data_IF_215370657728
#
_entry.id   IF_215370657728
#
_cell.length_a   1.000
_cell.length_b   1.000
_cell.length_c   1.000
_cell.angle_alpha   90.00
_cell.angle_beta   90.00
_cell.angle_gamma   90.00
#
_symmetry.space_group_name_H-M   'P 1'
#
loop_
_entity.id
_entity.type
_entity.pdbx_description
1 polymer ?
#
# COMPACT_ATOMS: atom_id res chain seq x y z
N UNK A 1 -67.70 -52.01 -24.78
CA UNK A 1 -68.80 -51.04 -24.09
C UNK A 1 -68.22 -50.72 -22.81
N UNK A 2 -67.94 -48.94 -22.57
CA UNK A 2 -68.03 -48.06 -21.86
C UNK A 2 -66.37 -47.91 -21.01
N UNK A 3 -66.17 -47.00 -21.33
CA UNK A 3 -65.19 -45.97 -20.64
C UNK A 3 -64.76 -45.80 -18.56
N UNK A 4 -63.84 -45.54 -19.00
CA UNK A 4 -63.47 -44.47 -18.43
C UNK A 4 -62.23 -44.48 -17.35
N UNK A 5 -60.96 -43.01 -18.27
CA UNK A 5 -60.07 -42.17 -17.16
C UNK A 5 -59.12 -42.83 -16.11
N UNK A 6 -57.73 -42.56 -16.84
CA UNK A 6 -56.95 -42.44 -16.28
C UNK A 6 -56.61 -41.44 -15.46
N UNK A 7 -55.67 -41.46 -14.10
CA UNK A 7 -55.32 -40.55 -13.29
C UNK A 7 -53.97 -41.59 -12.81
N UNK A 8 -52.95 -40.78 -13.03
CA UNK A 8 -51.43 -41.05 -12.48
C UNK A 8 -51.27 -41.14 -10.85
N UNK A 9 -51.13 -42.07 -10.37
CA UNK A 9 -50.08 -42.71 -9.37
C UNK A 9 -48.98 -42.39 -9.37
N UNK A 10 -48.12 -41.43 -8.82
CA UNK A 10 -47.38 -40.70 -7.44
C UNK A 10 -45.81 -42.86 -7.46
N UNK A 11 -45.19 -42.31 -8.46
CA UNK A 11 -43.99 -43.45 -8.00
C UNK A 11 -42.93 -42.93 -7.38
N UNK A 12 -43.03 -43.04 -5.80
CA UNK A 12 -41.80 -42.87 -5.15
C UNK A 12 -40.29 -42.80 -5.99
N UNK A 13 -39.66 -41.58 -6.07
CA UNK A 13 -38.10 -41.95 -6.68
C UNK A 13 -37.27 -41.77 -5.12
N UNK A 14 -36.27 -42.21 -5.21
CA UNK A 14 -35.21 -42.41 -4.11
C UNK A 14 -34.48 -41.39 -3.92
N UNK A 15 -34.02 -40.96 -2.91
CA UNK A 15 -33.37 -39.88 -2.70
C UNK A 15 -31.66 -40.11 -2.59
N UNK A 16 -31.45 -40.28 -3.83
CA UNK A 16 -29.64 -40.38 -3.66
C UNK A 16 -29.02 -39.15 -3.47
N UNK A 17 -28.43 -39.42 -2.25
CA UNK A 17 -27.50 -38.41 -1.71
C UNK A 17 -25.98 -38.47 -2.43
N UNK A 18 -26.14 -37.15 -3.72
CA UNK A 18 -24.74 -36.93 -3.65
C UNK A 18 -23.75 -36.26 -2.45
N UNK A 19 -22.49 -36.39 -2.29
CA UNK A 19 -22.23 -35.63 -1.90
C UNK A 19 -21.36 -34.58 -2.44
N UNK A 20 -21.77 -33.61 -1.75
CA UNK A 20 -21.00 -32.29 -1.80
C UNK A 20 -19.55 -32.62 -1.81
N UNK A 21 -18.82 -32.16 -2.74
CA UNK A 21 -17.57 -32.04 -3.34
C UNK A 21 -16.99 -30.54 -2.32
N UNK A 22 -16.80 -30.86 -0.66
CA UNK A 22 -15.80 -30.14 -0.35
C UNK A 22 -15.28 -29.57 -1.29
N UNK A 23 -15.05 -27.87 -1.27
CA UNK A 23 -14.30 -27.19 -1.95
C UNK A 23 -12.36 -27.32 -1.26
N UNK A 24 -12.09 -27.45 -1.85
CA UNK A 24 -10.40 -27.61 -1.81
C UNK A 24 -10.20 -26.49 -0.96
N UNK A 25 -9.28 -26.75 0.13
CA UNK A 25 -8.64 -25.69 0.99
C UNK A 25 -7.97 -24.27 0.24
N UNK A 26 -8.04 -22.97 0.26
CA UNK A 26 -7.09 -22.28 -1.00
C UNK A 26 -5.58 -23.07 -0.80
N UNK A 27 -4.75 -22.88 -1.82
CA UNK A 27 -3.47 -22.97 -2.56
C UNK A 27 -2.79 -22.00 -1.69
N UNK A 28 -1.99 -21.73 -1.20
CA UNK A 28 -1.16 -21.09 -0.34
C UNK A 28 -0.22 -20.45 -1.60
N UNK A 29 -0.93 -18.71 -1.70
CA UNK A 29 -0.25 -17.79 -2.64
C UNK A 29 0.95 -18.33 -3.28
N UNK A 30 1.79 -18.56 -4.57
CA UNK A 30 2.75 -19.52 -4.80
C UNK A 30 3.28 -17.97 -5.64
N UNK A 31 4.05 -16.80 -5.46
CA UNK A 31 4.69 -15.58 -6.49
C UNK A 31 5.82 -16.88 -7.08
N UNK A 32 5.41 -16.86 -8.21
CA UNK A 32 7.24 -17.38 -8.46
C UNK A 32 8.51 -16.67 -8.62
N UNK A 33 9.47 -17.08 -8.97
CA UNK A 33 10.90 -16.73 -8.55
C UNK A 33 11.41 -15.84 -9.74
N UNK A 34 11.35 -14.64 -9.57
CA UNK A 34 12.00 -14.11 -11.13
C UNK A 34 13.15 -14.69 -11.12
N UNK A 35 13.25 -14.94 -12.83
CA UNK A 35 14.76 -14.96 -13.55
C UNK A 35 15.41 -13.49 -13.17
N UNK A 36 16.93 -14.36 -12.56
CA UNK A 36 18.14 -13.19 -11.99
C UNK A 36 18.47 -12.52 -13.24
N UNK A 37 18.15 -13.07 -14.69
CA UNK A 37 18.71 -12.60 -15.80
C UNK A 37 17.48 -11.57 -16.45
N UNK A 38 16.24 -11.39 -16.14
CA UNK A 38 15.26 -10.40 -16.61
C UNK A 38 16.03 -8.59 -16.25
N UNK A 39 16.62 -8.67 -15.18
CA UNK A 39 17.04 -7.22 -15.49
C UNK A 39 18.48 -7.27 -15.84
N UNK A 40 19.39 -7.44 -16.88
CA UNK A 40 20.44 -8.08 -17.09
C UNK A 40 20.33 -7.10 -18.82
N UNK A 41 20.34 -5.46 -18.81
CA UNK A 41 21.09 -4.65 -20.01
C UNK A 41 20.18 -3.82 -20.41
N UNK A 42 20.45 -2.70 -19.77
CA UNK A 42 20.53 -1.24 -20.54
C UNK A 42 21.11 -0.37 -19.66
N UNK A 43 22.70 -0.43 -19.75
CA UNK A 43 23.43 0.69 -19.78
C UNK A 43 23.05 1.40 -21.21
N UNK A 44 22.50 2.59 -21.10
CA UNK A 44 22.54 3.46 -22.01
C UNK A 44 24.01 3.50 -22.82
N UNK A 45 24.09 3.00 -23.36
CA UNK A 45 25.16 3.38 -24.93
C UNK A 45 25.03 5.01 -24.74
N UNK A 46 26.04 5.68 -24.56
CA UNK A 46 26.09 7.32 -24.90
C UNK A 46 25.31 7.36 -26.00
N UNK A 47 23.61 7.45 -25.70
CA UNK A 47 23.24 8.21 -26.66
C UNK A 47 23.45 9.79 -26.88
N UNK A 48 23.55 10.53 -28.10
CA UNK A 48 23.54 12.39 -27.97
C UNK A 48 22.64 12.23 -27.18
N UNK A 49 22.55 13.19 -26.49
CA UNK A 49 22.10 14.11 -25.85
C UNK A 49 20.65 14.72 -26.49
N UNK A 50 19.49 14.22 -26.20
CA UNK A 50 18.28 14.77 -26.72
C UNK A 50 18.20 15.78 -26.94
N UNK A 51 17.56 16.16 -28.31
CA UNK A 51 17.28 17.69 -28.41
C UNK A 51 16.69 18.34 -27.51
N UNK A 52 16.71 19.61 -26.70
CA UNK A 52 16.46 20.74 -25.58
C UNK A 52 14.32 20.59 -26.11
N UNK A 53 14.17 20.73 -27.23
CA UNK A 53 12.78 20.80 -27.95
C UNK A 53 12.06 19.05 -27.44
N UNK A 54 12.63 18.22 -27.79
CA UNK A 54 12.52 16.65 -27.45
C UNK A 54 12.16 16.78 -26.00
N UNK A 55 13.12 17.29 -25.27
CA UNK A 55 13.49 16.93 -23.78
C UNK A 55 12.06 17.48 -23.47
N UNK A 56 11.62 18.91 -23.76
CA UNK A 56 10.30 19.86 -23.30
C UNK A 56 9.41 18.88 -23.61
N UNK A 57 9.07 18.40 -24.68
CA UNK A 57 7.84 17.99 -25.91
C UNK A 57 7.59 16.98 -24.86
N UNK A 58 8.35 15.88 -24.23
CA UNK A 58 8.13 14.29 -23.71
C UNK A 58 7.96 14.83 -21.89
N UNK A 59 8.22 15.82 -21.31
CA UNK A 59 8.29 16.41 -20.30
C UNK A 59 6.64 17.00 -20.02
N UNK A 60 6.56 17.83 -20.74
CA UNK A 60 5.00 18.07 -21.23
C UNK A 60 3.98 17.24 -21.09
N UNK A 61 4.46 16.08 -22.54
CA UNK A 61 3.78 14.73 -22.29
C UNK A 61 3.07 14.38 -21.40
N UNK A 62 4.44 13.94 -20.44
CA UNK A 62 4.10 13.14 -19.00
C UNK A 62 3.64 14.18 -18.15
N UNK A 63 3.33 15.41 -18.13
CA UNK A 63 3.03 16.20 -17.12
C UNK A 63 1.32 16.03 -17.26
N UNK A 64 0.70 15.76 -18.66
CA UNK A 64 -0.66 16.34 -18.53
C UNK A 64 -0.83 14.63 -18.64
N UNK A 65 -0.40 13.19 -18.38
CA UNK A 65 -0.44 12.12 -18.03
C UNK A 65 -0.83 12.13 -16.63
N UNK A 66 0.30 12.78 -15.70
CA UNK A 66 0.22 13.09 -14.38
C UNK A 66 -1.22 13.84 -13.86
N UNK A 67 -1.39 14.90 -14.65
CA UNK A 67 -2.66 15.51 -14.18
C UNK A 67 -3.98 14.78 -14.65
N UNK A 68 -3.70 14.51 -15.62
CA UNK A 68 -5.26 12.91 -15.82
C UNK A 68 -5.17 12.43 -15.12
N UNK A 69 -4.45 11.62 -14.39
CA UNK A 69 -4.49 10.55 -13.27
C UNK A 69 -4.84 11.28 -12.05
N UNK A 70 -3.92 12.44 -11.64
CA UNK A 70 -4.34 12.78 -10.17
C UNK A 70 -5.81 13.78 -9.90
N UNK A 71 -6.31 13.89 -11.29
CA UNK A 71 -7.89 14.26 -11.89
C UNK A 71 -9.06 13.11 -11.49
N UNK A 72 -8.63 12.29 -11.79
CA UNK A 72 -9.84 11.05 -10.96
C UNK A 72 -10.15 11.86 -9.72
N UNK A 73 -9.74 11.61 -8.57
CA UNK A 73 -9.94 11.85 -6.95
C UNK A 73 -11.49 12.77 -7.61
N UNK A 74 -11.31 13.54 -8.64
CA UNK A 74 -12.19 14.83 -8.64
C UNK A 74 -13.50 14.09 -10.41
N UNK A 75 -13.00 13.33 -10.69
CA UNK A 75 -13.53 13.01 -11.72
C UNK A 75 -15.29 11.92 -11.43
N UNK A 76 -15.98 12.95 -11.69
CA UNK A 76 -17.40 12.55 -11.46
C UNK A 76 -18.18 11.71 -11.84
N UNK A 77 -17.31 10.60 -13.15
CA UNK A 77 -17.87 9.24 -13.04
C UNK A 77 -16.83 7.86 -12.66
N UNK A 78 -15.35 8.37 -12.56
CA UNK A 78 -15.17 7.29 -11.72
C UNK A 78 -15.23 7.83 -10.02
N UNK A 79 -15.83 8.45 -9.60
CA UNK A 79 -16.59 8.64 -8.24
C UNK A 79 -17.38 7.95 -8.28
N UNK A 80 -18.52 8.02 -9.04
CA UNK A 80 -19.96 7.56 -9.11
C UNK A 80 -19.71 5.88 -9.29
N UNK A 81 -18.88 5.34 -10.32
CA UNK A 81 -18.51 4.07 -10.61
C UNK A 81 -17.38 3.12 -9.16
N UNK A 82 -16.99 4.01 -8.55
CA UNK A 82 -16.43 3.64 -7.08
C UNK A 82 -17.39 3.53 -5.91
N UNK A 83 -18.43 4.61 -6.15
CA UNK A 83 -19.25 4.62 -5.22
C UNK A 83 -20.34 3.43 -5.49
N UNK A 84 -20.67 3.27 -6.57
CA UNK A 84 -21.41 1.93 -7.05
C UNK A 84 -21.00 0.56 -6.16
N UNK A 85 -19.99 0.41 -6.41
CA UNK A 85 -19.27 -0.55 -5.29
C UNK A 85 -18.78 -1.13 -4.00
N UNK A 86 -19.60 0.62 -3.55
CA UNK A 86 -18.85 0.92 -2.20
C UNK A 86 -17.72 1.30 -1.46
N UNK A 87 -16.81 1.59 -2.93
CA UNK A 87 -15.42 1.95 -2.89
C UNK A 87 -15.35 3.42 -2.83
N UNK A 88 -14.21 4.09 -2.83
CA UNK A 88 -13.85 6.01 -3.05
C UNK A 88 -12.41 5.83 -3.56
N UNK A 89 -12.82 6.95 -4.99
CA UNK A 89 -11.27 7.67 -4.97
C UNK A 89 -10.58 8.50 -4.16
N UNK A 90 -9.09 8.47 -3.41
CA UNK A 90 -8.88 9.31 -2.52
C UNK A 90 -7.06 9.52 -2.90
N UNK A 91 -6.86 10.42 -2.53
CA UNK A 91 -5.13 10.81 -2.28
C UNK A 91 -4.47 10.92 -1.14
N UNK A 92 -5.37 10.31 -0.02
CA UNK A 92 -4.98 10.04 1.44
C UNK A 92 -5.52 9.21 1.58
N UNK A 93 -4.89 7.86 2.41
CA UNK A 93 -5.41 6.74 3.00
C UNK A 93 -5.21 6.81 4.54
N UNK A 94 -5.95 6.27 5.30
CA UNK A 94 -5.72 6.61 6.79
C UNK A 94 -5.52 4.59 6.88
N UNK A 95 -3.80 4.30 7.46
CA UNK A 95 -3.51 3.14 7.83
C UNK A 95 -3.33 2.83 9.14
N UNK A 96 -4.45 2.98 9.70
CA UNK A 96 -4.25 3.54 11.40
C UNK A 96 -4.63 1.71 12.21
N UNK A 97 -3.63 2.25 13.25
CA UNK A 97 -4.19 0.62 14.31
C UNK A 97 -4.49 0.73 15.91
N UNK A 98 -4.75 1.89 15.96
CA UNK A 98 -5.39 2.23 17.01
C UNK A 98 -6.78 2.85 17.31
N UNK A 99 -7.66 3.56 16.26
CA UNK A 99 -8.34 4.54 16.08
C UNK A 99 -9.56 4.41 17.17
N UNK A 100 -10.21 5.58 17.92
CA UNK A 100 -11.38 5.36 18.78
C UNK A 100 -12.80 4.95 18.10
N UNK A 101 -13.43 4.52 18.88
CA UNK A 101 -15.24 4.02 18.24
C UNK A 101 -15.45 5.52 17.57
N UNK A 102 -16.12 5.42 16.31
CA UNK A 102 -17.02 6.40 15.79
C UNK A 102 -16.12 7.74 15.87
N UNK A 103 -14.62 7.84 15.34
CA UNK A 103 -13.62 8.92 15.54
C UNK A 103 -13.33 8.75 14.03
N UNK A 104 -12.13 9.84 14.29
CA UNK A 104 -11.16 10.47 13.05
C UNK A 104 -10.18 10.09 13.31
N UNK A 105 -9.80 10.20 14.82
CA UNK A 105 -8.41 10.48 16.04
C UNK A 105 -8.29 8.71 16.43
N UNK A 106 -7.03 8.99 17.00
CA UNK A 106 -6.70 7.97 18.04
C UNK A 106 -5.07 7.68 18.03
N UNK A 107 -4.53 6.94 18.81
CA UNK A 107 -3.27 6.53 18.73
C UNK A 107 -3.14 5.59 17.88
N UNK A 108 -1.57 5.98 17.05
CA UNK A 108 -1.06 5.23 16.21
C UNK A 108 -1.88 5.02 14.68
N UNK A 109 -1.74 6.29 14.68
CA UNK A 109 -2.33 7.16 13.44
C UNK A 109 -1.80 6.98 12.13
N UNK A 110 -1.68 6.81 11.07
CA UNK A 110 -1.06 6.61 9.82
C UNK A 110 -1.57 7.23 8.40
N UNK A 111 -1.38 8.24 7.94
CA UNK A 111 -1.70 8.96 6.49
C UNK A 111 -0.65 8.24 5.64
N UNK A 112 -1.37 7.73 4.82
CA UNK A 112 -0.48 6.83 3.50
C UNK A 112 -1.12 7.62 2.05
N UNK A 113 -0.21 7.99 1.11
CA UNK A 113 -0.26 7.98 0.02
C UNK A 113 0.78 7.89 -0.94
N UNK A 114 0.60 7.86 -2.32
CA UNK A 114 1.72 7.60 -3.43
C UNK A 114 2.00 8.84 -4.12
N UNK A 115 3.41 8.72 -4.20
CA UNK A 115 3.52 10.09 -4.99
C UNK A 115 4.62 10.02 -6.23
N UNK A 116 4.47 10.47 -7.44
CA UNK A 116 5.40 10.83 -8.64
C UNK A 116 5.84 11.84 -8.33
N UNK A 117 7.36 11.95 -9.08
CA UNK A 117 8.04 13.11 -8.65
C UNK A 117 8.65 13.26 -10.54
N UNK A 118 8.45 15.21 -10.83
CA UNK A 118 8.70 15.51 -11.94
C UNK A 118 9.76 16.49 -12.17
N UNK A 119 10.51 16.12 -12.72
CA UNK A 119 11.78 16.95 -13.15
C UNK A 119 11.41 17.65 -14.15
N UNK A 120 11.26 19.39 -14.08
CA UNK A 120 11.40 20.35 -15.18
C UNK A 120 13.14 20.08 -16.09
N UNK A 121 13.17 19.84 -17.21
CA UNK A 121 14.53 19.72 -17.85
C UNK A 121 15.38 21.03 -17.79
N UNK A 122 14.46 22.21 -17.82
CA UNK A 122 14.94 23.57 -17.98
C UNK A 122 15.54 24.12 -16.37
N UNK A 123 14.50 24.52 -15.61
CA UNK A 123 14.46 25.12 -14.60
C UNK A 123 15.42 23.95 -13.41
N UNK A 124 15.05 22.77 -13.36
CA UNK A 124 15.79 21.87 -12.66
C UNK A 124 14.89 21.30 -11.33
N UNK A 125 13.75 22.08 -11.39
CA UNK A 125 12.74 22.24 -10.24
C UNK A 125 12.04 20.64 -10.45
N UNK A 126 11.59 19.85 -8.89
CA UNK A 126 10.71 19.52 -8.89
C UNK A 126 9.80 19.24 -8.74
N UNK A 127 8.42 18.96 -9.10
CA UNK A 127 6.87 19.00 -8.91
C UNK A 127 6.41 17.36 -8.11
N UNK A 128 5.45 17.45 -7.00
CA UNK A 128 5.02 16.79 -6.86
C UNK A 128 3.47 16.35 -7.01
N UNK A 129 3.15 15.58 -6.97
CA UNK A 129 2.00 15.04 -7.23
C UNK A 129 1.63 13.43 -6.66
N UNK A 130 0.41 14.01 -5.98
CA UNK A 130 -0.51 12.50 -5.21
C UNK A 130 -0.82 12.16 -6.47
N UNK A 131 -0.55 10.48 -6.30
CA UNK A 131 -1.57 9.76 -7.06
C UNK A 131 -2.80 8.99 -6.38
N UNK A 132 -3.82 9.18 -7.02
CA UNK A 132 -5.46 8.35 -6.55
C UNK A 132 -5.41 7.26 -6.32
N UNK A 133 -6.18 6.60 -5.31
CA UNK A 133 -6.13 5.02 -4.43
C UNK A 133 -7.54 5.15 -4.24
N UNK A 134 -7.66 4.02 -4.83
CA UNK A 134 -9.29 2.92 -4.46
C UNK A 134 -9.37 2.06 -3.35
N UNK A 135 -10.20 2.63 -2.47
CA UNK A 135 -10.52 1.80 -1.26
C UNK A 135 -11.90 1.80 -0.83
N UNK A 136 -12.48 1.21 -0.07
CA UNK A 136 -13.60 1.19 1.39
C UNK A 136 -12.92 2.50 2.10
N UNK A 137 -13.98 3.44 1.72
CA UNK A 137 -13.90 5.02 2.30
C UNK A 137 -12.79 4.68 4.21
N UNK A 138 -12.48 5.82 3.85
CA UNK A 138 -10.92 5.66 5.32
C UNK A 138 -11.83 5.82 6.46
N UNK A 139 -12.82 6.66 7.36
CA UNK A 139 -13.92 6.52 7.80
C UNK A 139 -14.27 5.57 8.41
N UNK A 140 -14.80 4.19 7.85
CA UNK A 140 -15.30 3.09 8.30
C UNK A 140 -13.85 2.00 8.28
N UNK A 141 -12.98 2.09 7.59
CA UNK A 141 -11.59 1.77 7.77
C UNK A 141 -12.00 -0.02 7.76
N UNK A 142 -12.26 -0.42 6.88
CA UNK A 142 -12.77 -2.07 6.54
C UNK A 142 -11.69 -2.61 6.63
N UNK A 143 -11.20 -3.62 7.30
CA UNK A 143 -10.60 -4.44 7.56
C UNK A 143 -10.38 -5.68 8.09
N UNK A 144 -9.66 -6.67 7.32
CA UNK A 144 -9.92 -8.15 7.81
C UNK A 144 -8.28 -8.66 8.74
N UNK A 145 -8.98 -9.71 9.91
CA UNK A 145 -7.97 -10.20 10.41
C UNK A 145 -7.30 -11.49 9.83
N UNK A 146 -6.27 -11.50 9.37
CA UNK A 146 -5.04 -12.81 8.97
C UNK A 146 -4.37 -13.11 10.13
N UNK A 147 -4.20 -14.34 9.69
CA UNK A 147 -3.33 -15.02 10.13
C UNK A 147 -2.22 -14.59 10.39
N UNK A 148 -0.67 -14.27 11.03
CA UNK A 148 0.45 -13.66 10.32
C UNK A 148 1.34 -14.70 9.86
N UNK A 149 0.87 -15.87 9.85
CA UNK A 149 1.32 -17.22 9.07
C UNK A 149 1.02 -17.43 7.70
N UNK A 150 0.06 -16.63 7.35
CA UNK A 150 -0.17 -16.46 6.06
C UNK A 150 0.81 -15.66 4.65
N UNK A 151 1.34 -14.75 5.51
CA UNK A 151 2.02 -13.83 4.98
C UNK A 151 3.16 -14.61 4.35
N UNK A 152 4.14 -14.47 3.54
CA UNK A 152 5.06 -14.35 3.13
C UNK A 152 5.96 -13.85 2.32
N UNK A 153 7.39 -13.39 2.63
CA UNK A 153 7.89 -11.98 1.83
C UNK A 153 9.17 -12.47 0.82
N UNK A 154 9.73 -12.41 0.39
CA UNK A 154 10.78 -12.39 -0.64
C UNK A 154 11.99 -11.48 0.25
N UNK A 155 12.87 -12.22 0.58
CA UNK A 155 14.06 -11.73 1.13
C UNK A 155 15.47 -12.32 0.55
N UNK A 156 16.52 -11.57 1.20
CA UNK A 156 17.85 -11.51 0.39
C UNK A 156 18.63 -10.36 -0.33
N UNK A 157 17.56 -9.64 -0.91
CA UNK A 157 17.39 -8.30 -1.43
C UNK A 157 18.72 -6.97 -0.32
N UNK A 158 18.28 -7.06 0.61
CA UNK A 158 18.93 -6.88 2.03
C UNK A 158 20.42 -6.96 2.01
N UNK A 159 20.72 -7.98 1.59
CA UNK A 159 22.02 -8.76 1.30
C UNK A 159 22.93 -8.62 0.13
N UNK A 160 21.92 -8.44 -1.18
CA UNK A 160 22.67 -8.60 -2.65
C UNK A 160 22.64 -10.39 -2.62
N UNK A 161 21.76 -11.11 -2.01
CA UNK A 161 21.85 -12.88 -2.24
C UNK A 161 20.59 -12.86 -2.71
N UNK A 162 20.49 -14.05 -3.14
CA UNK A 162 19.17 -14.45 -4.21
C UNK A 162 18.08 -14.64 -3.08
N UNK A 163 16.81 -14.24 -3.68
CA UNK A 163 15.70 -14.00 -2.87
C UNK A 163 15.05 -15.48 -2.65
N UNK A 164 14.85 -15.87 -1.03
CA UNK A 164 14.03 -16.55 -0.60
C UNK A 164 12.58 -16.42 -0.11
N UNK A 165 11.89 -17.34 -0.16
CA UNK A 165 10.37 -16.68 0.57
C UNK A 165 10.84 -17.33 1.92
N UNK A 166 10.09 -16.61 3.06
CA UNK A 166 9.95 -16.47 4.18
C UNK A 166 8.87 -15.75 5.11
N UNK A 167 8.25 -16.91 5.75
CA UNK A 167 7.40 -15.88 6.44
C UNK A 167 6.92 -14.76 7.47
N UNK A 168 6.52 -14.07 7.23
CA UNK A 168 5.61 -12.98 7.76
C UNK A 168 6.60 -12.94 9.41
N UNK A 169 6.05 -13.82 10.27
CA UNK A 169 6.40 -13.87 11.81
C UNK A 169 8.02 -14.80 11.60
N UNK A 170 8.96 -15.13 10.62
CA UNK A 170 10.00 -15.43 10.77
C UNK A 170 11.12 -14.37 10.55
N UNK A 171 10.73 -13.60 10.07
CA UNK A 171 11.12 -12.35 9.59
C UNK A 171 10.93 -11.11 10.44
N UNK A 172 9.81 -10.60 11.76
CA UNK A 172 9.69 -10.55 13.14
C UNK A 172 10.26 -11.23 13.95
N UNK A 173 10.26 -12.40 13.92
CA UNK A 173 10.99 -13.00 15.09
C UNK A 173 11.94 -13.00 14.89
N UNK A 174 12.98 -12.50 13.63
CA UNK A 174 14.51 -11.90 13.86
C UNK A 174 14.83 -11.49 12.83
N UNK A 175 14.17 -9.94 12.91
CA UNK A 175 14.03 -9.18 12.52
C UNK A 175 15.85 -8.40 12.07
N UNK A 176 16.27 -8.50 12.96
CA UNK A 176 17.63 -7.97 12.85
C UNK A 176 18.70 -8.89 11.48
N UNK A 177 18.69 -10.29 11.41
CA UNK A 177 19.05 -10.68 10.08
C UNK A 177 18.89 -10.69 8.95
N UNK A 178 17.74 -9.41 9.02
CA UNK A 178 16.78 -9.64 7.97
C UNK A 178 17.32 -8.01 7.23
N UNK A 179 18.46 -7.37 8.00
CA UNK A 179 18.59 -6.22 7.77
C UNK A 179 19.96 -6.10 6.91
N UNK A 180 20.32 -4.78 6.28
CA UNK A 180 21.58 -4.71 5.32
C UNK A 180 22.85 -4.34 6.44
N UNK A 181 21.76 -3.23 8.04
CA UNK A 181 23.06 -3.21 8.54
C UNK A 181 21.96 -3.35 10.31
N UNK A 182 22.71 -4.37 10.50
CA UNK A 182 21.76 -4.87 11.99
C UNK A 182 22.48 -4.26 13.02
N UNK A 183 23.88 -3.38 13.01
CA UNK A 183 24.21 -2.88 13.81
C UNK A 183 23.37 -1.54 13.64
N UNK A 184 22.92 -1.43 12.90
CA UNK A 184 21.46 0.20 13.37
C UNK A 184 20.87 0.05 14.15
N UNK A 185 20.42 -1.47 14.80
CA UNK A 185 19.36 -1.32 15.73
C UNK A 185 20.52 -1.84 17.11
N UNK A 186 20.29 -0.07 17.87
CA UNK A 186 20.83 -0.62 19.27
C UNK A 186 20.61 -1.53 19.82
N UNK A 187 21.47 -2.01 20.65
CA UNK A 187 21.21 -3.20 21.78
C UNK A 187 21.18 -4.67 21.17
N UNK A 188 20.75 -5.83 21.48
CA UNK A 188 21.02 -6.80 21.50
C UNK A 188 19.45 -7.29 21.20
N UNK A 189 18.57 -6.72 21.30
CA UNK A 189 17.05 -7.08 20.58
C UNK A 189 17.30 -7.96 18.79
N UNK A 190 16.57 -8.98 18.66
CA UNK A 190 16.42 -9.39 17.45
C UNK A 190 14.68 -9.58 16.91
N UNK A 191 14.01 -9.55 17.98
CA UNK A 191 12.55 -9.80 17.62
C UNK A 191 12.09 -8.48 17.66
N UNK A 192 10.68 -8.14 16.75
CA UNK A 192 9.75 -7.48 17.35
C UNK A 192 8.37 -7.88 17.10
N UNK A 193 8.01 -9.80 17.32
CA UNK A 193 7.30 -10.41 17.69
C UNK A 193 6.69 -10.31 19.33
N UNK A 194 5.39 -9.97 18.83
CA UNK A 194 4.76 -9.67 20.83
C UNK A 194 3.57 -11.88 20.55
N UNK A 195 4.51 -12.54 21.12
CA UNK A 195 4.13 -13.97 20.52
C UNK A 195 2.86 -14.18 21.12
N UNK A 196 2.42 -13.47 22.26
CA UNK A 196 1.17 -13.50 22.98
C UNK A 196 -0.34 -12.87 22.48
N UNK A 197 0.08 -11.82 21.44
CA UNK A 197 -0.22 -10.90 20.27
C UNK A 197 -0.60 -11.05 19.43
N UNK A 198 0.27 -11.58 18.28
CA UNK A 198 0.44 -11.20 17.29
C UNK A 198 0.18 -12.58 16.62
N UNK A 199 -1.01 -13.00 16.60
CA UNK A 199 -1.76 -14.29 16.13
C UNK A 199 -2.37 -13.94 14.53
N UNK A 200 -2.26 -12.66 15.01
CA UNK A 200 -3.36 -12.33 13.58
C UNK A 200 -2.30 -10.97 13.05
N UNK A 201 -2.49 -10.40 11.91
CA UNK A 201 -1.94 -9.06 11.20
C UNK A 201 -3.38 -8.32 10.94
N UNK A 202 -3.58 -6.84 11.16
CA UNK A 202 -4.72 -6.01 10.48
C UNK A 202 -4.63 -5.82 9.39
N UNK A 203 -5.57 -6.48 8.20
CA UNK A 203 -5.40 -5.96 6.81
C UNK A 203 -6.39 -5.65 6.42
N UNK A 204 -5.53 -4.29 5.23
CA UNK A 204 -6.84 -3.85 4.25
C UNK A 204 -6.26 -3.90 2.98
N UNK A 205 -6.64 -3.42 1.93
CA UNK A 205 -6.74 -3.70 0.44
C UNK A 205 -6.92 -2.56 -0.01
N UNK A 206 -5.89 -2.07 -1.26
CA UNK A 206 -6.64 -1.33 -2.24
C UNK A 206 -5.69 -1.11 -3.26
N UNK A 207 -6.24 0.11 -4.32
CA UNK A 207 -5.73 0.03 -5.73
C UNK A 207 -5.55 1.61 -6.13
N UNK A 208 -3.90 1.36 -7.02
CA UNK A 208 -3.32 2.75 -6.48
C UNK A 208 -2.92 3.17 -8.14
N UNK A 209 -3.02 4.20 -9.00
CA UNK A 209 -3.20 4.01 -10.23
C UNK A 209 -1.85 4.67 -10.24
N UNK A 210 -0.81 4.34 -11.32
CA UNK A 210 0.34 5.21 -11.59
C UNK A 210 0.15 5.71 -13.22
N UNK A 211 0.86 7.05 -13.59
CA UNK A 211 0.74 7.72 -14.31
C UNK A 211 1.50 7.06 -15.52
N UNK A 212 1.32 5.68 -15.84
CA UNK A 212 1.99 5.61 -17.16
C UNK A 212 1.71 5.82 -18.36
N UNK A 213 2.65 6.46 -19.23
CA UNK A 213 2.53 6.46 -20.80
C UNK A 213 2.54 5.60 -21.42
N UNK A 214 1.88 5.58 -22.70
CA UNK A 214 1.86 4.33 -23.32
C UNK A 214 3.20 3.10 -23.68
N UNK A 215 4.07 4.36 -23.75
CA UNK A 215 5.35 3.80 -23.74
C UNK A 215 6.15 4.44 -22.42
N UNK A 216 6.84 3.18 -21.89
CA UNK A 216 8.16 3.47 -21.09
C UNK A 216 7.63 3.54 -19.65
N UNK A 217 7.84 3.94 -18.40
CA UNK A 217 7.77 3.79 -16.93
C UNK A 217 7.24 4.76 -16.29
N UNK A 218 6.93 4.75 -14.76
CA UNK A 218 6.65 5.28 -13.96
C UNK A 218 7.53 5.97 -12.34
N UNK A 219 8.63 6.60 -12.08
CA UNK A 219 8.99 6.11 -10.69
C UNK A 219 7.77 6.62 -9.55
N UNK A 220 8.04 6.16 -9.00
CA UNK A 220 7.13 6.54 -7.63
C UNK A 220 7.70 6.16 -6.15
N UNK A 221 7.21 6.61 -4.92
CA UNK A 221 7.44 6.37 -3.77
C UNK A 221 6.40 5.87 -2.61
N UNK A 222 5.67 4.98 -2.32
CA UNK A 222 4.89 5.14 -1.17
C UNK A 222 5.09 6.15 0.12
N UNK A 223 4.61 7.02 0.39
CA UNK A 223 4.27 7.84 1.28
C UNK A 223 3.84 7.72 2.75
N UNK A 224 4.42 7.79 4.00
CA UNK A 224 3.60 7.04 5.08
C UNK A 224 3.93 8.56 6.37
N UNK A 225 2.96 9.22 6.86
CA UNK A 225 3.74 9.81 7.85
C UNK A 225 2.23 9.83 9.02
N UNK A 226 3.43 9.42 10.27
CA UNK A 226 2.69 8.58 11.33
C UNK A 226 2.58 9.76 12.51
N UNK A 227 1.20 10.22 13.33
CA UNK A 227 1.10 11.55 13.67
C UNK A 227 1.86 11.55 15.09
N UNK A 228 1.98 10.22 15.88
CA UNK A 228 2.88 9.82 16.87
C UNK A 228 4.54 10.25 16.52
N UNK A 229 4.83 9.79 15.60
CA UNK A 229 6.65 9.10 15.06
C UNK A 229 6.94 10.59 14.89
N UNK A 230 8.65 10.73 15.26
CA UNK A 230 9.23 11.70 15.49
C UNK A 230 10.56 11.53 15.39
N UNK A 231 11.86 12.14 15.26
CA UNK A 231 13.41 12.08 15.33
C UNK A 231 13.61 11.32 16.57
N UNK A 232 14.47 9.82 16.55
CA UNK A 232 15.06 9.10 17.54
C UNK A 232 13.72 8.82 18.28
N UNK A 233 12.61 8.78 18.01
CA UNK A 233 11.12 8.48 18.72
C UNK A 233 10.48 7.96 18.05
N UNK A 234 10.34 6.81 17.04
CA UNK A 234 9.56 6.10 15.75
C UNK A 234 8.10 5.83 16.58
N UNK A 235 7.23 5.97 16.27
CA UNK A 235 5.73 5.00 16.92
C UNK A 235 5.70 4.01 15.92
N UNK A 236 6.88 4.12 14.79
CA UNK A 236 6.18 2.68 13.50
C UNK A 236 6.98 2.66 13.23
N UNK A 237 8.05 1.17 12.43
CA UNK A 237 8.56 0.54 11.49
C UNK A 237 7.62 0.18 10.57
N UNK A 238 8.42 0.55 9.63
CA UNK A 238 7.66 0.09 8.42
C UNK A 238 8.14 -0.98 7.62
N UNK A 239 7.93 -1.96 6.80
CA UNK A 239 8.32 -3.42 5.99
C UNK A 239 7.72 -3.28 4.81
N UNK A 240 8.26 -2.73 3.82
CA UNK A 240 7.58 -2.65 2.22
C UNK A 240 8.40 -3.99 1.92
N UNK A 241 7.27 -4.93 0.92
CA UNK A 241 7.57 -5.98 0.77
C UNK A 241 6.78 -6.29 -1.31
N UNK A 242 8.06 -6.33 -2.00
CA UNK A 242 7.53 -6.91 -3.02
C UNK A 242 7.95 -7.98 -4.01
N UNK A 243 7.78 -8.36 -5.15
CA UNK A 243 8.37 -9.51 -5.89
C UNK A 243 10.15 -9.57 -5.54
N UNK A 244 11.10 -7.98 -5.65
CA UNK A 244 11.97 -7.82 -5.60
C UNK A 244 12.46 -8.26 -4.69
N UNK A 245 11.95 -7.88 -3.41
CA UNK A 245 12.47 -8.07 -1.87
C UNK A 245 12.08 -7.38 -0.28
N UNK A 246 12.39 -7.00 0.24
CA UNK A 246 11.74 -6.18 1.33
C UNK A 246 12.46 -5.11 1.91
N UNK A 247 12.03 -3.81 2.37
CA UNK A 247 12.51 -2.91 3.04
C UNK A 247 12.01 -2.19 3.76
N UNK A 248 13.14 -2.08 4.89
CA UNK A 248 12.89 -1.97 6.77
C UNK A 248 13.26 -0.67 6.54
N UNK A 249 12.08 -0.20 7.09
CA UNK A 249 12.55 1.78 7.74
C UNK A 249 11.98 2.14 9.13
N UNK A 250 12.57 2.75 9.24
CA UNK A 250 11.75 3.92 11.01
C UNK A 250 11.24 4.65 10.32
N UNK A 251 10.12 5.18 10.71
CA UNK A 251 9.02 6.31 10.45
C UNK A 251 9.85 7.83 11.65
N UNK A 252 9.91 8.57 11.12
CA UNK A 252 10.73 9.75 11.81
C UNK A 252 9.91 10.91 11.19
N UNK A 253 9.36 11.29 10.39
CA UNK A 253 8.85 12.25 9.62
C UNK A 253 9.48 12.99 8.85
N UNK A 254 10.90 13.11 9.42
CA UNK A 254 11.80 14.52 8.78
C UNK A 254 12.89 13.85 7.42
N UNK A 255 13.36 12.39 8.00
CA UNK A 255 13.92 11.72 6.41
C UNK A 255 13.96 11.97 4.81
N UNK A 256 14.72 11.99 4.09
CA UNK A 256 14.40 11.62 2.86
C UNK A 256 12.64 12.46 1.96
N UNK A 257 12.70 13.76 2.52
CA UNK A 257 12.20 14.42 2.00
C UNK A 257 12.31 15.11 0.72
N UNK A 258 11.54 15.34 -0.23
CA UNK A 258 12.18 15.89 -1.58
C UNK A 258 12.89 17.11 -1.38
N UNK A 259 13.37 16.88 -2.42
CA UNK A 259 14.28 18.75 -3.10
C UNK A 259 12.96 19.67 -3.38
N UNK A 260 12.17 19.42 -3.48
CA UNK A 260 11.04 19.98 -4.19
C UNK A 260 10.33 21.10 -2.71
N UNK A 261 10.74 20.76 -1.26
CA UNK A 261 9.75 21.61 -0.10
C UNK A 261 9.03 20.56 0.61
N UNK A 262 7.92 21.11 0.76
CA UNK A 262 6.72 20.08 1.64
C UNK A 262 6.33 19.10 1.57
N UNK A 263 6.76 17.79 2.51
CA UNK A 263 6.78 16.85 1.86
C UNK A 263 5.67 16.45 2.50
N UNK A 264 4.65 15.61 1.94
CA UNK A 264 2.89 14.72 2.60
C UNK A 264 3.76 13.83 3.68
N UNK A 265 4.75 13.67 3.70
CA UNK A 265 5.37 12.52 4.72
C UNK A 265 6.62 12.04 4.93
N UNK A 266 7.09 10.70 5.20
CA UNK A 266 8.68 10.04 4.69
C UNK A 266 8.10 9.38 3.83
N UNK A 267 9.24 9.47 2.78
CA UNK A 267 9.45 9.15 1.47
C UNK A 267 9.62 7.48 2.16
N UNK A 268 9.24 6.27 1.43
CA UNK A 268 9.34 4.91 1.34
C UNK A 268 9.93 4.65 0.25
N UNK A 269 11.79 3.67 0.63
CA UNK A 269 12.53 3.18 -0.61
C UNK A 269 12.53 1.80 -0.70
N UNK A 270 12.95 1.30 -2.12
CA UNK A 270 13.26 0.08 -2.19
C UNK A 270 14.70 -0.22 -1.71
N UNK A 271 15.23 -1.35 -0.77
CA UNK A 271 16.46 -1.60 -0.31
C UNK A 271 16.61 -2.62 -1.08
N UNK A 272 17.86 -1.97 -1.93
CA UNK A 272 19.36 -2.76 -3.10
C UNK A 272 20.66 -2.95 -2.33
N UNK A 273 20.79 -3.71 -1.13
CA UNK A 273 21.90 -4.18 -0.54
C UNK A 273 22.30 -3.20 0.43
N UNK A 274 21.93 -2.17 1.10
CA UNK A 274 22.19 -1.08 2.08
C UNK A 274 22.12 0.38 1.22
N UNK A 275 21.43 0.23 -0.30
CA UNK A 275 21.56 1.33 -0.74
C UNK A 275 19.78 1.70 -1.42
N UNK A 276 19.03 2.98 -1.24
CA UNK A 276 18.13 3.05 -1.82
C UNK A 276 18.03 3.28 -3.34
N UNK A 277 16.96 3.26 -3.46
CA UNK A 277 16.28 2.86 -5.11
C UNK A 277 14.94 3.15 -4.91
N UNK A 278 14.35 4.43 -5.87
CA UNK A 278 12.91 4.96 -6.10
C UNK A 278 12.26 3.44 -6.17
N UNK A 279 10.78 3.51 -6.65
CA UNK A 279 10.04 2.08 -7.00
C UNK A 279 9.81 2.73 -8.39
N UNK A 280 9.52 1.55 -9.61
CA UNK A 280 9.68 2.05 -10.97
C UNK A 280 7.78 1.19 -10.82
N UNK A 281 7.12 1.85 -11.89
CA UNK A 281 5.92 0.80 -12.62
C UNK A 281 5.76 0.69 -13.98
N UNK A 282 5.95 -0.34 -14.58
CA UNK A 282 5.76 -0.34 -16.27
C UNK A 282 4.17 -1.07 -16.30
N UNK A 283 4.32 -1.08 -17.78
CA UNK A 283 2.83 -1.73 -17.96
C UNK A 283 2.51 -3.18 -18.05
N UNK A 284 2.01 -4.13 -17.40
CA UNK A 284 1.98 -5.27 -17.97
C UNK A 284 2.51 -5.77 -19.09
N UNK A 285 1.11 -4.94 -20.55
CA UNK A 285 1.93 -5.26 -21.81
C UNK A 285 3.23 -5.39 -21.94
N UNK A 286 3.82 -4.13 -21.88
CA UNK A 286 5.13 -3.89 -22.39
C UNK A 286 6.34 -4.43 -21.41
N UNK A 287 5.68 -5.20 -19.97
CA UNK A 287 6.85 -6.32 -19.48
C UNK A 287 6.32 -7.89 -19.93
N UNK A 288 5.24 -7.95 -20.56
CA UNK A 288 5.39 -8.99 -21.59
C UNK A 288 5.88 -8.86 -22.76
N UNK A 289 5.92 -7.96 -23.46
CA UNK A 289 6.29 -7.73 -24.92
C UNK A 289 8.08 -7.81 -24.75
N UNK A 290 8.39 -7.73 -23.48
CA UNK A 290 10.06 -7.80 -23.28
C UNK A 290 10.41 -9.60 -22.78
N UNK A 291 10.02 -10.34 -21.76
CA UNK A 291 9.83 -11.15 -21.46
C UNK A 291 9.51 -12.44 -22.68
N UNK A 292 8.32 -12.24 -23.05
CA UNK A 292 7.77 -13.40 -24.43
C UNK A 292 8.29 -12.61 -25.86
N UNK A 293 9.17 -12.24 -26.44
CA UNK A 293 9.31 -11.74 -27.78
C UNK A 293 8.38 -12.56 -29.21
N UNK A 294 8.39 -13.58 -28.82
CA UNK A 294 7.95 -14.37 -29.51
C UNK A 294 6.45 -15.46 -29.21
N UNK A 295 5.63 -14.72 -28.53
CA UNK A 295 4.29 -15.35 -28.21
C UNK A 295 3.40 -14.31 -27.46
N UNK A 296 2.67 -13.75 -28.23
CA UNK A 296 2.02 -12.68 -27.48
C UNK A 296 0.34 -13.28 -27.36
N UNK A 297 0.07 -13.63 -25.86
CA UNK A 297 -1.52 -13.88 -26.01
C UNK A 297 -1.46 -15.12 -25.43
N UNK A 298 -0.24 -16.33 -25.29
CA UNK A 298 -0.20 -17.17 -23.92
C UNK A 298 0.99 -17.12 -22.91
N UNK A 299 0.15 -16.69 -22.22
CA UNK A 299 0.07 -16.88 -20.81
C UNK A 299 -0.97 -17.39 -19.53
N UNK A 300 -0.73 -18.62 -18.39
CA UNK A 300 -1.96 -18.82 -17.72
C UNK A 300 -1.82 -17.48 -16.68
N UNK A 301 -3.29 -17.63 -16.35
CA UNK A 301 -3.73 -16.46 -15.54
C UNK A 301 -2.80 -16.54 -14.33
N UNK A 302 -2.58 -17.25 -13.77
CA UNK A 302 -1.52 -17.91 -12.44
C UNK A 302 -0.15 -17.12 -12.70
N UNK A 303 0.46 -16.79 -13.79
CA UNK A 303 1.60 -16.34 -13.89
C UNK A 303 2.03 -14.70 -13.81
N UNK A 304 0.85 -14.09 -13.37
CA UNK A 304 0.85 -12.85 -13.43
C UNK A 304 0.39 -11.77 -11.83
N UNK A 305 0.58 -13.17 -10.92
CA UNK A 305 -0.15 -12.69 -9.25
C UNK A 305 0.87 -12.36 -8.73
N UNK A 306 0.94 -11.09 -7.74
CA UNK A 306 1.60 -10.17 -7.51
C UNK A 306 2.88 -9.56 -8.31
N UNK A 307 2.93 -9.64 -9.13
CA UNK A 307 3.87 -8.85 -10.06
C UNK A 307 3.72 -7.24 -9.95
N UNK A 308 1.92 -7.35 -9.60
CA UNK A 308 1.56 -5.55 -9.42
C UNK A 308 1.13 -4.90 -8.25
N UNK A 309 2.06 -6.09 -6.81
CA UNK A 309 1.95 -5.46 -5.53
C UNK A 309 2.96 -5.14 -4.77
N UNK A 310 2.35 -4.33 -3.97
CA UNK A 310 3.30 -4.09 -2.19
C UNK A 310 2.54 -4.17 -0.99
N UNK A 311 3.16 -4.99 -0.45
CA UNK A 311 2.30 -4.72 1.10
C UNK A 311 3.57 -3.65 1.93
N UNK A 312 2.50 -3.01 2.12
CA UNK A 312 3.15 -1.94 3.45
C UNK A 312 2.76 -2.88 4.95
N UNK A 313 3.96 -3.08 5.55
CA UNK A 313 3.45 -3.86 7.17
C UNK A 313 4.40 -2.81 8.07
N UNK A 314 3.16 -2.07 8.68
CA UNK A 314 3.27 -1.38 9.62
C UNK A 314 3.43 -2.30 11.34
N UNK A 315 4.74 -2.48 11.82
CA UNK A 315 5.03 -2.39 12.86
C UNK A 315 5.27 -1.43 13.78
N UNK A 316 3.69 -1.58 15.15
CA UNK A 316 4.02 -0.57 16.10
C UNK A 316 4.66 -0.66 17.22
N UNK A 317 5.85 1.01 17.59
CA UNK A 317 6.52 1.07 18.32
C UNK A 317 6.53 1.50 18.95
N UNK A 318 7.22 1.08 20.83
CA UNK A 318 7.31 1.61 21.57
C UNK A 318 7.86 3.13 21.84
N UNK A 319 7.39 4.30 22.14
CA UNK A 319 7.85 5.36 22.50
C UNK A 319 8.40 6.08 23.36
N UNK A 320 9.74 6.54 23.97
CA UNK A 320 9.92 7.05 24.89
C UNK A 320 9.22 8.20 25.94
N UNK A 321 8.71 8.53 25.10
CA UNK A 321 8.11 9.63 25.31
C UNK A 321 6.44 10.14 24.57
N UNK A 322 5.51 8.99 24.83
CA UNK A 322 3.94 9.02 24.10
C UNK A 322 3.89 10.58 24.61
N UNK A 323 2.68 10.66 24.05
CA UNK A 323 1.54 11.71 23.92
C UNK A 323 1.24 11.93 25.29
N UNK A 324 2.01 12.11 26.66
CA UNK A 324 1.55 12.28 27.83
C UNK A 324 -0.10 12.81 28.37
N UNK A 325 -0.61 12.43 29.31
CA UNK A 325 -2.01 12.67 30.09
C UNK A 325 -1.42 13.87 31.23
N UNK A 326 -1.84 15.04 30.86
CA UNK A 326 -1.95 16.23 31.64
C UNK A 326 -2.18 17.37 31.36
N UNK A 327 -2.34 17.82 32.44
CA UNK A 327 -3.50 19.20 31.96
C UNK A 327 -3.06 20.37 31.85
N UNK A 328 -3.10 21.56 30.89
CA UNK A 328 -3.15 22.93 30.85
C UNK A 328 -3.71 23.89 29.59
N UNK A 329 -5.04 24.29 29.59
CA UNK A 329 -5.15 25.32 28.63
C UNK A 329 -4.57 25.76 27.40
N UNK A 330 -4.44 25.71 26.53
CA UNK A 330 -5.32 27.11 25.43
C UNK A 330 -5.82 26.53 23.98
N UNK A 331 -6.42 27.24 22.95
CA UNK A 331 -7.18 26.67 21.97
C UNK A 331 -6.82 27.70 20.77
N UNK A 332 -6.70 27.12 19.55
CA UNK A 332 -6.51 27.68 18.25
C UNK A 332 -7.21 27.11 16.79
N UNK A 333 -7.31 27.31 16.02
CA UNK A 333 -8.76 27.51 14.90
C UNK A 333 -7.82 26.44 13.38
N UNK A 334 -8.90 26.35 12.35
CA UNK A 334 -8.59 25.34 11.50
C UNK A 334 -7.93 26.07 10.16
N UNK A 335 -8.03 25.21 9.79
CA UNK A 335 -7.25 24.81 7.69
C UNK A 335 -8.27 25.25 6.78
N UNK A 336 -7.74 26.08 5.55
CA UNK A 336 -8.30 26.12 4.42
C UNK A 336 -8.51 25.11 3.49
N UNK A 337 -9.71 25.59 2.58
CA UNK A 337 -10.00 24.81 1.59
C UNK A 337 -9.08 24.41 0.40
N UNK A 338 -9.22 23.62 -0.67
CA UNK A 338 -8.07 23.60 -1.90
C UNK A 338 -8.95 23.79 -3.23
N UNK A 339 -8.90 24.78 -3.65
CA UNK A 339 -9.58 24.78 -5.26
C UNK A 339 -9.69 24.27 -6.10
N UNK A 340 -11.06 23.74 -6.84
CA UNK A 340 -11.19 23.54 -7.77
C UNK A 340 -10.51 23.03 -9.26
N UNK A 341 -10.20 22.03 -9.93
CA UNK A 341 -9.73 22.29 -11.38
C UNK A 341 -11.07 22.13 -12.32
N UNK A 342 -10.41 22.40 -13.93
CA UNK A 342 -11.06 22.60 -14.85
C UNK A 342 -12.19 21.40 -15.01
N UNK A 343 -13.08 21.50 -15.91
CA UNK A 343 -13.48 20.11 -16.22
C UNK A 343 -12.96 19.88 -17.48
N UNK A 344 -13.23 18.79 -17.86
CA UNK A 344 -11.94 17.96 -18.98
C UNK A 344 -13.04 18.00 -19.86
N UNK A 345 -12.92 17.44 -21.34
CA UNK A 345 -13.00 17.27 -22.41
C UNK A 345 -13.24 15.74 -22.51
N UNK A 346 -13.78 14.97 -23.53
CA UNK A 346 -14.24 13.84 -23.65
C UNK A 346 -12.88 13.10 -23.67
N UNK A 347 -12.46 11.94 -23.01
CA UNK A 347 -11.70 11.36 -22.69
C UNK A 347 -11.69 9.86 -23.84
N UNK A 348 -10.66 9.77 -24.62
CA UNK A 348 -10.60 7.92 -25.09
C UNK A 348 -11.32 7.03 -24.22
N UNK A 349 -11.53 6.10 -24.67
CA UNK A 349 -11.45 4.72 -23.94
C UNK A 349 -10.67 4.52 -22.36
N UNK A 350 -11.15 3.99 -21.97
CA UNK A 350 -10.37 3.24 -20.46
C UNK A 350 -8.73 2.46 -21.08
N UNK A 351 -7.74 2.74 -20.52
CA UNK A 351 -6.73 2.37 -20.84
C UNK A 351 -5.95 1.98 -19.24
N UNK A 352 -6.99 1.31 -18.60
CA UNK A 352 -6.57 0.51 -16.92
C UNK A 352 -5.85 -0.50 -17.48
N UNK A 353 -4.23 -0.94 -16.69
CA UNK A 353 -3.92 -2.19 -16.56
C UNK A 353 -3.56 -2.68 -15.75
N UNK A 354 -2.84 -3.18 -15.01
CA UNK A 354 -1.87 -3.60 -14.29
C UNK A 354 -0.49 -3.34 -14.12
N UNK A 355 0.13 -2.54 -13.32
CA UNK A 355 1.58 -1.89 -13.42
C UNK A 355 2.36 -2.80 -13.10
N UNK A 356 3.31 -3.48 -13.33
CA UNK A 356 4.63 -4.53 -12.72
C UNK A 356 5.64 -3.45 -11.98
N UNK A 357 5.56 -3.52 -10.66
CA UNK A 357 6.44 -3.18 -10.15
C UNK A 357 7.94 -3.60 -9.74
N UNK A 358 8.71 -2.71 -10.02
CA UNK A 358 10.32 -2.82 -9.91
C UNK A 358 10.62 -2.01 -9.03
N UNK A 359 12.04 -1.37 -9.18
CA UNK A 359 12.72 -0.41 -8.64
C UNK A 359 13.56 0.12 -9.39
N UNK A 360 14.30 1.48 -9.04
CA UNK A 360 15.12 2.14 -10.30
C UNK A 360 16.06 2.20 -10.04
N UNK A 361 16.90 3.06 -10.52
CA UNK A 361 18.60 3.31 -9.97
C UNK A 361 18.76 3.50 -8.88
N UNK A 362 20.04 3.36 -8.08
CA UNK A 362 20.26 3.51 -6.40
C UNK A 362 20.88 5.03 -6.50
N UNK A 363 19.94 5.50 -5.47
CA UNK A 363 19.91 7.20 -5.09
C UNK A 363 20.79 7.54 -3.91
N UNK A 364 21.43 6.15 -3.24
CA UNK A 364 22.71 6.56 -2.36
C UNK A 364 22.28 5.26 -1.05
N UNK A 365 22.37 5.79 0.02
CA UNK A 365 22.57 5.06 1.48
C UNK A 365 21.15 4.70 1.67
N UNK A 366 20.90 3.72 1.71
CA UNK A 366 19.74 3.41 2.69
C UNK A 366 19.24 3.31 4.08
N UNK A 367 18.59 3.70 5.02
CA UNK A 367 18.62 4.08 6.20
C UNK A 367 17.24 3.59 7.00
N UNK A 368 17.49 2.38 7.80
CA UNK A 368 16.86 1.10 8.35
C UNK A 368 16.52 1.68 10.22
N UNK A 369 17.35 1.39 10.69
CA UNK A 369 16.37 1.45 12.00
C UNK A 369 17.94 2.81 12.30
N UNK A 370 18.38 3.44 11.96
CA UNK A 370 19.04 4.73 12.48
C UNK A 370 19.92 4.22 14.20
N UNK A 371 20.42 3.39 13.74
CA UNK A 371 21.16 3.51 16.03
C UNK A 371 20.21 3.53 16.74
N UNK A 372 18.87 3.00 16.60
CA UNK A 372 18.00 3.10 17.32
C UNK A 372 17.48 2.20 18.32
N UNK A 373 17.23 1.90 19.53
CA UNK A 373 16.54 0.95 20.72
C UNK A 373 15.61 0.91 20.05
N UNK A 374 14.75 0.49 19.63
CA UNK A 374 13.56 0.03 19.19
C UNK A 374 12.82 -1.17 19.82
N UNK A 375 11.26 -1.29 20.51
CA UNK A 375 10.96 -2.28 21.07
C UNK A 375 9.19 -2.18 20.05
N UNK A 376 8.97 -3.51 19.70
CA UNK A 376 7.49 -3.94 19.85
C UNK A 376 6.43 -3.20 20.82
N UNK A 377 5.73 -2.62 20.32
CA UNK A 377 4.32 -2.05 21.46
C UNK A 377 3.06 -2.85 21.43
N UNK A 378 3.34 -3.59 22.33
CA UNK A 378 2.06 -4.57 21.77
C UNK A 378 0.40 -4.13 21.81
N UNK A 379 0.57 -2.94 22.40
CA UNK A 379 -0.97 -2.47 22.76
C UNK A 379 -1.50 -1.83 20.97
N UNK A 380 -0.43 -2.29 19.92
CA UNK A 380 -1.79 -2.01 18.98
C UNK A 380 -1.07 -3.36 17.97
N UNK A 381 -2.00 -3.57 17.03
CA UNK A 381 -1.98 -4.49 15.91
C UNK A 381 -0.48 -4.39 14.95
N UNK A 382 -0.18 -5.19 14.11
CA UNK A 382 0.62 -5.50 13.06
C UNK A 382 -0.01 -4.77 11.68
N UNK A 383 -0.11 -4.01 10.94
CA UNK A 383 -1.02 -3.57 10.01
C UNK A 383 -0.76 -4.29 9.00
N UNK A 384 -1.15 -4.49 7.93
CA UNK A 384 -0.64 -4.58 6.35
C UNK A 384 -2.04 -4.21 5.61
N UNK A 385 -0.98 -3.03 4.51
CA UNK A 385 -1.93 -2.83 3.63
C UNK A 385 -1.35 -3.48 2.19
N UNK A 386 -2.38 -4.31 1.76
CA UNK A 386 -2.07 -4.83 0.32
C UNK A 386 -2.40 -3.57 -0.58
N UNK A 387 -1.69 -3.18 -1.43
CA UNK A 387 -1.43 -2.38 -2.40
C UNK A 387 -1.22 -2.69 -3.69
N UNK A 388 -2.58 -2.90 -4.51
CA UNK A 388 -2.39 -3.40 -6.17
C UNK A 388 -1.83 -1.81 -6.68
N UNK A 389 -1.23 -2.26 -7.50
CA UNK A 389 -0.86 -0.91 -8.76
C UNK A 389 -1.87 -1.34 -10.20
N UNK A 390 -2.26 0.28 -10.51
CA UNK A 390 -2.88 0.18 -12.21
C UNK A 390 -2.05 0.99 -12.76
N UNK A 391 -1.54 1.06 -14.27
CA UNK A 391 -0.98 1.48 -14.85
C UNK A 391 -2.41 2.30 -15.73
N UNK A 392 -2.24 4.01 -15.95
CA UNK A 392 -2.98 4.36 -17.01
C UNK A 392 -2.21 5.70 -17.27
N UNK A 393 -2.71 6.06 -18.81
CA UNK A 393 -2.27 7.33 -19.09
C UNK A 393 -3.26 8.37 -19.66
N UNK A 394 -4.73 8.13 -19.41
CA UNK A 394 -5.47 9.05 -19.35
C UNK A 394 -6.39 9.56 -18.47
N UNK A 395 -6.18 8.70 -16.99
CA UNK A 395 -6.85 9.04 -15.99
C UNK A 395 -8.76 8.74 -16.39
N UNK A 396 -8.82 7.61 -17.12
CA UNK A 396 -10.39 7.17 -17.40
C UNK A 396 -10.70 5.74 -16.79
N UNK A 397 -11.50 5.47 -16.27
CA UNK A 397 -11.97 4.16 -15.95
C UNK A 397 -13.65 3.87 -16.20
N UNK A 398 -13.33 1.98 -16.17
CA UNK A 398 -14.56 1.84 -17.13
C UNK A 398 -15.53 1.13 -15.54
N UNK A 399 -16.39 0.80 -16.21
CA UNK A 399 -16.92 -0.36 -14.83
C UNK A 399 -16.46 -1.40 -14.70
N UNK A 400 -15.64 -2.25 -16.13
CA UNK A 400 -15.03 -3.72 -15.72
C UNK A 400 -13.81 -3.07 -15.25
N UNK A 401 -12.88 -2.18 -15.06
CA UNK A 401 -12.23 -1.75 -14.65
C UNK A 401 -12.02 -1.56 -13.29
N UNK A 402 -13.29 -1.16 -12.16
CA UNK A 402 -14.09 -0.77 -11.09
C UNK A 402 -14.06 -1.88 -10.64
N UNK A 403 -14.95 -2.98 -11.23
CA UNK A 403 -15.32 -4.16 -11.02
C UNK A 403 -14.17 -5.46 -10.91
N UNK A 404 -12.83 -5.25 -11.57
CA UNK A 404 -11.98 -6.01 -11.10
C UNK A 404 -11.26 -5.73 -9.98
N UNK A 405 -11.31 -4.66 -9.65
CA UNK A 405 -10.73 -3.54 -8.55
C UNK A 405 -11.45 -3.92 -7.61
N UNK A 406 -12.50 -4.27 -7.12
CA UNK A 406 -13.56 -4.27 -6.54
C UNK A 406 -12.93 -5.99 -6.28
N UNK A 407 -13.06 -6.95 -6.90
CA UNK A 407 -12.85 -8.37 -6.97
C UNK A 407 -11.30 -8.75 -6.71
N UNK A 408 -10.29 -7.57 -6.99
CA UNK A 408 -8.95 -8.08 -6.25
C UNK A 408 -8.96 -7.49 -4.58
N UNK A 409 -9.95 -6.24 -4.55
CA UNK A 409 -10.30 -5.94 -2.80
C UNK A 409 -10.84 -7.49 -2.15
N UNK A 410 -11.90 -7.83 -2.62
CA UNK A 410 -12.67 -8.55 -1.93
C UNK A 410 -12.03 -9.89 -1.86
N UNK A 411 -11.46 -10.67 -2.49
CA UNK A 411 -9.93 -11.62 -2.91
C UNK A 411 -9.12 -11.68 -1.22
N UNK A 412 -8.62 -10.57 -0.80
CA UNK A 412 -7.55 -10.14 0.16
C UNK A 412 -8.47 -10.43 1.32
N UNK A 413 -9.42 -10.36 1.48
CA UNK A 413 -10.91 -10.36 2.50
C UNK A 413 -11.55 -11.97 2.68
N UNK A 414 -11.23 -12.77 1.34
CA UNK A 414 -12.10 -14.27 1.50
C UNK A 414 -11.80 -15.16 2.10
N UNK A 415 -10.68 -14.91 2.68
CA UNK A 415 -9.48 -16.17 3.73
C UNK A 415 -9.74 -15.48 5.40
N UNK A 416 -10.30 -14.52 5.30
CA UNK A 416 -9.93 -13.89 7.16
C UNK A 416 -10.77 -13.73 7.99
N UNK A 417 -10.47 -14.86 9.08
CA UNK A 417 -11.54 -14.88 10.21
C UNK A 417 -11.95 -14.02 10.41
N UNK A 418 -11.99 -12.58 10.62
CA UNK A 418 -13.00 -11.59 10.55
C UNK A 418 -12.93 -10.32 9.61
N UNK A 419 -14.27 -9.83 8.81
CA UNK A 419 -13.95 -8.49 8.08
C UNK A 419 -15.27 -7.64 8.96
N UNK A 420 -14.20 -6.31 8.97
CA UNK A 420 -15.56 -5.47 9.44
C UNK A 420 -14.66 -3.93 9.73
N UNK A 421 -15.41 -3.20 10.34
CA UNK A 421 -14.76 -1.53 10.54
C UNK A 421 -14.46 -1.99 12.01
N UNK A 422 -12.93 -1.77 12.66
CA UNK A 422 -12.85 -1.19 14.17
C UNK A 422 -12.93 -0.11 14.47
N UNK A 423 -13.62 0.47 13.89
CA UNK A 423 -14.40 2.15 13.80
C UNK A 423 -15.95 2.34 14.08
N UNK A 424 -16.36 1.93 13.30
CA UNK A 424 -18.00 1.83 13.07
C UNK A 424 -18.38 0.48 13.55
N UNK A 425 -18.23 -0.99 13.92
CA UNK A 425 -18.68 -1.58 14.71
C UNK A 425 -19.21 -1.82 16.42
N UNK A 426 -18.41 -0.78 16.73
CA UNK A 426 -18.15 -0.95 18.19
C UNK A 426 -17.21 -1.71 18.84
N UNK A 427 -17.05 -2.01 19.77
CA UNK A 427 -16.60 -2.88 20.30
C UNK A 427 -16.60 -4.71 20.30
N UNK A 428 -15.54 -4.88 19.91
CA UNK A 428 -14.91 -6.12 18.90
C UNK A 428 -13.82 -7.20 19.96
N UNK A 429 -14.61 -8.50 19.93
CA UNK A 429 -13.69 -9.17 19.95
C UNK A 429 -12.40 -9.98 19.30
N UNK A 430 -11.88 -8.91 18.45
CA UNK A 430 -10.81 -9.17 17.11
C UNK A 430 -9.81 -9.13 17.69
N UNK A 431 -8.85 -10.47 17.42
CA UNK A 431 -7.73 -10.60 17.87
C UNK A 431 -6.63 -9.36 17.36
N UNK A 432 -7.54 -8.25 16.37
CA UNK A 432 -6.31 -7.18 15.75
C UNK A 432 -6.47 -6.06 16.21
N UNK A 433 -7.69 -5.70 17.17
CA UNK A 433 -8.08 -4.71 18.49
C UNK A 433 -7.21 -4.16 18.94
N UNK A 434 -6.71 -2.83 19.48
CA UNK A 434 -5.92 -2.52 19.80
C UNK A 434 -6.24 -2.27 21.06
N UNK A 435 -5.45 -2.39 21.92
CA UNK A 435 -5.73 -2.20 23.27
C UNK A 435 -5.67 -0.96 24.25
N UNK A 436 -5.93 -0.63 25.54
CA UNK A 436 -6.19 0.64 25.74
C UNK A 436 -7.73 1.41 25.66
N UNK A 437 -7.89 2.81 25.79
CA UNK A 437 -8.95 3.29 25.33
C UNK A 437 -9.43 3.61 24.51
N UNK A 438 -10.82 3.26 24.20
CA UNK A 438 -11.33 2.99 22.90
C UNK A 438 -12.17 4.25 22.72
N UNK A 439 -12.29 4.94 23.33
CA UNK A 439 -13.36 6.34 23.51
C UNK A 439 -12.06 7.48 23.10
N UNK A 440 -12.57 8.38 22.17
CA UNK A 440 -11.59 9.83 22.24
C UNK A 440 -11.96 11.02 23.96
N UNK A 441 -10.96 10.96 23.89
CA UNK A 441 -10.65 12.14 25.21
C UNK A 441 -11.23 13.70 25.24
N UNK A 442 -12.27 13.81 25.33
CA UNK A 442 -12.45 15.27 25.46
C UNK A 442 -11.56 16.33 25.00
N UNK A 443 -10.42 16.41 26.09
CA UNK A 443 -9.34 17.27 25.29
C UNK A 443 -8.51 16.63 24.38
N UNK A 444 -8.44 15.65 23.88
CA UNK A 444 -7.50 15.12 22.58
C UNK A 444 -6.93 16.05 21.77
N UNK A 445 -8.04 16.71 20.98
CA UNK A 445 -7.26 17.36 20.38
C UNK A 445 -6.30 19.24 21.32
N UNK A 446 -6.27 19.18 22.50
CA UNK A 446 -5.47 20.13 23.16
C UNK A 446 -4.49 19.27 23.29
N UNK A 447 -4.36 18.43 23.97
CA UNK A 447 -2.98 17.68 23.52
C UNK A 447 -2.38 16.81 22.52
N UNK A 448 -2.96 16.78 21.85
CA UNK A 448 -2.24 17.00 19.88
C UNK A 448 -1.24 18.19 19.68
N UNK A 449 -2.49 19.17 19.98
CA UNK A 449 -1.23 20.63 19.44
C UNK A 449 -0.53 20.65 20.43
N UNK A 450 -0.70 20.63 21.59
CA UNK A 450 0.44 20.76 22.72
C UNK A 450 1.64 19.92 22.34
N UNK A 451 2.02 18.77 22.05
CA UNK A 451 2.49 17.98 21.14
C UNK A 451 2.94 18.32 19.88
N UNK A 452 1.95 18.70 18.94
CA UNK A 452 2.65 19.38 17.78
C UNK A 452 3.40 20.86 17.91
N UNK A 453 3.36 21.54 19.23
CA UNK A 453 3.77 22.69 19.21
C UNK A 453 5.43 22.56 19.69
N UNK A 454 5.42 21.33 20.91
CA UNK A 454 6.14 20.64 21.67
C UNK A 454 7.34 20.47 20.53
N UNK A 455 7.06 19.80 19.35
CA UNK A 455 8.36 19.25 17.90
C UNK A 455 8.47 20.56 17.34
N UNK A 456 7.62 21.86 17.30
CA UNK A 456 8.85 22.44 15.99
C UNK A 456 9.54 23.54 17.29
N UNK A 457 9.46 23.27 18.70
CA UNK A 457 10.49 24.43 19.45
C UNK A 457 11.53 23.35 19.72
N UNK A 458 11.76 22.07 19.45
CA UNK A 458 12.96 21.21 18.89
C UNK A 458 13.54 21.37 17.71
#
# INVERSE_FOLDING_TARGET
MEHHWNVWLLGAIAAGTLPLALAAPIQAWDPIAPNPNANANANPTESSPMPPIVQRQAFDRYRQVIERTQAMVHDPIARQLAESLNLNVLNVTWEDTGRFYGSSVGPNISDMTIQVQQQDPVSRQHQLHLMPVIRHPNFEDISADIPLESFFLQVGNEKGEDLRRVALSEVLGDLRSYLSTPDSWSGRGRSLLAPRRDSHVLVSAQACFLPIPQEGSATFNPVLFNYQSRPGDPAVLTILATREGTSVTVIDNQRDGFEAGQTWGQRLFFNKNGERASFTGQRLSDFQAVENPGRPGEVAEDDTEGLNMVLLIQVPLKQRAPMRQQSSFDTMAPAAPMAAAPLMESRGPSDVEAAVIGHGAVEGPFTEIDNLAIERDPDYPIRVTVQFYKATSNGVVSEADMAEIREQIDRVYAEADYVGSLVVDGPSDRPTEHDGPKDEPADWWQRFWEFQRNLRDR
#
